data_IF_044536181289
#
_entry.id   IF_044536181289
#
_cell.length_a   1.000
_cell.length_b   1.000
_cell.length_c   1.000
_cell.angle_alpha   90.00
_cell.angle_beta   90.00
_cell.angle_gamma   90.00
#
_symmetry.space_group_name_H-M   'P 1'
#
loop_
_entity.id
_entity.type
_entity.pdbx_description
1 polymer ?
#
# COMPACT_ATOMS: atom_id res chain seq x y z
N UNK A 1 -4.80 15.13 23.31
CA UNK A 1 -4.17 14.69 22.09
C UNK A 1 -3.16 15.76 21.92
N UNK A 2 -1.80 15.03 21.62
CA UNK A 2 -0.56 15.55 20.97
C UNK A 2 -0.09 15.05 19.85
N UNK A 3 0.35 16.40 19.09
CA UNK A 3 0.63 16.37 18.20
C UNK A 3 2.15 16.03 18.05
N UNK A 4 3.19 15.16 17.44
CA UNK A 4 4.20 14.70 16.60
C UNK A 4 4.61 14.53 15.31
N UNK A 5 6.36 14.83 14.97
CA UNK A 5 6.45 15.09 13.40
C UNK A 5 6.84 13.21 13.19
N UNK A 6 6.36 13.02 12.24
CA UNK A 6 6.76 11.78 11.60
C UNK A 6 8.22 11.31 11.80
N UNK A 7 9.07 12.23 11.48
CA UNK A 7 10.88 12.00 12.07
C UNK A 7 10.92 11.63 13.53
N UNK A 8 10.38 12.57 14.57
CA UNK A 8 10.08 11.98 15.04
C UNK A 8 9.74 10.52 16.01
N UNK A 9 8.52 10.43 15.09
CA UNK A 9 7.92 8.53 15.48
C UNK A 9 8.96 7.58 15.24
N UNK A 10 9.95 8.37 13.63
CA UNK A 10 10.99 7.28 13.45
C UNK A 10 11.88 6.77 14.32
N UNK A 11 12.38 8.31 14.75
CA UNK A 11 13.50 8.48 15.85
C UNK A 11 13.95 7.91 17.14
N UNK A 12 12.30 8.10 17.58
CA UNK A 12 11.56 7.31 18.79
C UNK A 12 11.65 5.63 18.24
N UNK A 13 11.31 5.38 17.59
CA UNK A 13 11.36 4.12 17.31
C UNK A 13 12.52 3.35 16.94
N UNK A 14 13.70 3.98 16.72
CA UNK A 14 14.48 3.64 16.48
C UNK A 14 15.86 3.45 18.11
N UNK A 15 15.14 4.06 18.87
CA UNK A 15 15.58 3.82 20.19
C UNK A 15 15.47 2.65 21.06
N UNK A 16 14.23 1.89 20.91
CA UNK A 16 14.56 0.69 21.27
C UNK A 16 12.91 -0.10 21.43
N UNK A 17 12.78 -1.20 21.86
CA UNK A 17 11.94 -2.16 22.28
C UNK A 17 11.09 -1.07 23.43
N UNK A 18 11.50 -0.30 24.35
CA UNK A 18 11.04 0.21 25.11
C UNK A 18 10.25 1.49 24.97
N UNK A 19 10.76 2.71 23.91
CA UNK A 19 9.82 3.38 23.61
C UNK A 19 8.71 3.09 23.33
N UNK A 20 8.56 1.78 22.10
CA UNK A 20 7.56 1.44 21.34
C UNK A 20 6.68 1.13 22.80
N UNK A 21 6.94 0.37 23.46
CA UNK A 21 5.88 0.34 24.79
C UNK A 21 5.02 1.24 24.82
N UNK A 22 6.01 2.41 25.32
CA UNK A 22 5.55 3.65 25.94
C UNK A 22 4.43 4.27 25.05
N UNK A 23 4.85 4.01 23.68
CA UNK A 23 3.95 4.96 22.50
C UNK A 23 2.71 3.66 22.31
N UNK A 24 2.99 2.57 22.36
CA UNK A 24 1.69 1.66 22.05
C UNK A 24 0.41 2.41 23.36
N UNK A 25 1.21 1.60 24.32
CA UNK A 25 0.59 1.96 25.91
C UNK A 25 -0.16 3.51 25.93
N UNK A 26 0.64 4.79 25.44
CA UNK A 26 -0.10 5.42 25.49
C UNK A 26 -1.20 5.80 24.68
N UNK A 27 -1.20 4.91 23.39
CA UNK A 27 -2.28 5.35 21.93
C UNK A 27 -3.53 4.60 22.54
N UNK A 28 -3.31 3.60 23.53
CA UNK A 28 -4.65 2.88 24.18
C UNK A 28 -5.48 3.83 24.60
N UNK A 29 -4.83 4.72 25.58
CA UNK A 29 -5.64 5.46 26.08
C UNK A 29 -5.79 6.90 25.43
N UNK A 30 -4.61 7.77 24.98
CA UNK A 30 -5.06 8.98 24.06
C UNK A 30 -4.73 8.78 22.77
N UNK A 31 -5.30 9.89 22.23
CA UNK A 31 -5.04 10.41 20.80
C UNK A 31 -3.64 11.48 20.42
N UNK A 32 -3.12 10.83 18.87
CA UNK A 32 -1.89 10.90 18.76
C UNK A 32 -2.21 11.56 17.38
N UNK A 33 -1.56 11.80 16.80
CA UNK A 33 -1.32 13.06 15.71
C UNK A 33 -0.04 13.08 15.16
N UNK A 34 -0.33 12.54 14.27
CA UNK A 34 1.38 12.98 13.24
C UNK A 34 1.43 13.25 12.24
N UNK A 35 2.20 14.21 11.60
CA UNK A 35 2.48 15.55 10.87
C UNK A 35 3.79 14.94 9.92
N UNK A 36 3.74 15.70 8.92
CA UNK A 36 4.98 14.99 7.68
C UNK A 36 5.50 16.36 8.13
N UNK A 37 7.35 15.81 8.55
CA UNK A 37 8.00 16.90 8.46
C UNK A 37 8.19 17.56 7.36
N UNK A 38 8.32 17.50 6.59
CA UNK A 38 8.09 18.51 5.77
C UNK A 38 6.46 18.47 4.75
N UNK A 39 6.43 20.39 4.72
CA UNK A 39 4.92 20.40 4.09
C UNK A 39 4.94 19.75 2.03
N UNK A 40 5.88 19.27 1.61
CA UNK A 40 5.76 18.95 0.44
C UNK A 40 5.86 17.13 0.16
N UNK A 41 6.12 16.44 1.26
CA UNK A 41 5.89 14.79 0.91
C UNK A 41 5.24 14.10 2.08
N UNK A 42 4.62 13.42 1.93
CA UNK A 42 4.45 12.49 3.06
C UNK A 42 5.16 11.25 3.62
N UNK A 43 4.69 10.41 4.49
CA UNK A 43 5.74 9.70 5.15
C UNK A 43 4.77 8.06 4.70
N UNK A 44 5.46 7.09 5.28
CA UNK A 44 4.62 6.23 5.41
C UNK A 44 3.57 5.57 6.84
N UNK A 45 2.67 5.77 6.53
CA UNK A 45 1.65 5.40 7.46
C UNK A 45 1.57 4.52 8.26
N UNK A 46 2.23 3.33 8.01
CA UNK A 46 2.10 2.02 8.97
C UNK A 46 2.75 2.21 10.11
N UNK A 47 4.23 2.83 10.17
CA UNK A 47 4.84 2.90 11.68
C UNK A 47 3.58 2.89 12.48
N UNK A 48 3.33 4.79 12.46
CA UNK A 48 2.33 5.24 12.89
C UNK A 48 0.80 5.00 13.54
N UNK A 49 0.47 4.04 12.61
CA UNK A 49 -0.29 3.17 13.07
C UNK A 49 -0.21 1.68 13.05
N UNK A 50 1.03 1.48 13.43
CA UNK A 50 1.82 0.23 14.33
C UNK A 50 1.26 0.39 15.58
N UNK A 51 1.67 1.59 16.11
CA UNK A 51 2.27 2.09 16.61
C UNK A 51 1.05 2.60 18.05
N UNK A 52 -0.49 2.82 17.02
CA UNK A 52 -1.45 3.14 17.68
C UNK A 52 -1.91 4.78 17.09
N UNK A 53 -1.08 5.23 16.51
CA UNK A 53 -1.61 7.02 16.11
C UNK A 53 -3.06 6.70 15.84
N UNK A 54 -3.86 7.63 15.85
CA UNK A 54 -5.09 7.71 15.04
C UNK A 54 -5.37 8.88 14.15
N UNK A 55 -4.48 9.90 14.23
CA UNK A 55 -4.72 11.01 13.11
C UNK A 55 -2.96 11.23 12.52
N UNK A 56 -2.74 9.88 11.53
CA UNK A 56 -1.92 9.99 10.29
C UNK A 56 -1.95 10.76 9.65
N UNK A 57 -1.61 12.41 9.63
CA UNK A 57 -2.01 13.61 9.05
C UNK A 57 -0.98 13.62 7.86
N UNK A 58 -1.72 13.76 6.34
CA UNK A 58 -0.70 13.60 5.10
C UNK A 58 -1.26 14.53 4.33
N UNK A 59 -0.70 15.55 3.59
CA UNK A 59 -1.02 16.16 2.06
C UNK A 59 -1.82 14.96 1.22
N UNK A 60 -2.77 15.72 0.51
CA UNK A 60 -3.51 14.65 -0.49
C UNK A 60 -2.47 15.06 -1.83
N UNK A 61 -1.39 15.07 -1.55
CA UNK A 61 -0.38 14.38 -2.55
C UNK A 61 -0.47 13.55 -3.67
N UNK A 62 -0.62 13.28 -4.77
CA UNK A 62 -0.55 11.95 -5.20
C UNK A 62 0.75 11.20 -4.84
N UNK A 63 0.65 9.83 -4.28
CA UNK A 63 1.89 9.46 -4.13
C UNK A 63 1.67 7.88 -3.36
N UNK A 64 2.50 6.87 -3.07
CA UNK A 64 2.07 5.62 -2.80
C UNK A 64 1.75 5.77 -1.28
N UNK A 65 1.54 6.66 -0.44
CA UNK A 65 1.29 6.77 1.03
C UNK A 65 0.07 7.17 0.79
N UNK A 66 -0.68 7.98 0.22
CA UNK A 66 -1.72 8.20 -0.08
C UNK A 66 -3.01 7.35 -0.52
N UNK A 67 -1.86 6.52 -1.48
CA UNK A 67 -2.83 4.94 -1.98
C UNK A 67 -2.99 3.93 -0.54
N UNK A 68 -2.00 4.04 0.07
CA UNK A 68 -2.53 3.52 0.99
C UNK A 68 -3.26 3.45 2.32
N UNK A 69 -3.39 5.03 2.38
CA UNK A 69 -4.09 5.66 3.38
C UNK A 69 -5.71 5.57 2.83
N UNK A 70 -6.15 5.31 1.45
CA UNK A 70 -7.02 4.98 1.01
C UNK A 70 -7.09 3.65 0.68
N UNK A 71 -6.73 2.75 0.71
CA UNK A 71 -6.79 1.23 0.91
C UNK A 71 -7.18 0.82 1.99
N UNK A 72 -6.41 1.39 3.29
CA UNK A 72 -7.07 1.53 4.86
C UNK A 72 -7.95 1.78 5.18
N UNK A 73 -8.43 3.01 4.71
CA UNK A 73 -9.90 3.69 4.96
C UNK A 73 -11.05 3.00 3.91
N UNK A 74 -10.79 2.50 3.34
CA UNK A 74 -12.04 1.32 2.33
C UNK A 74 -12.72 0.83 3.77
N UNK A 75 -11.98 0.05 4.52
CA UNK A 75 -12.47 -0.80 5.45
C UNK A 75 -13.40 0.02 6.28
N UNK A 76 -14.73 -0.79 6.94
CA UNK A 76 -15.22 -0.19 7.23
C UNK A 76 -16.75 0.81 6.53
N UNK A 77 -16.66 0.00 5.33
CA UNK A 77 -17.37 1.10 4.30
C UNK A 77 -17.27 2.24 3.98
N UNK A 78 -16.05 2.82 4.14
CA UNK A 78 -15.26 4.47 3.63
C UNK A 78 -15.63 5.15 4.60
N UNK A 79 -16.03 5.04 6.18
CA UNK A 79 -16.32 5.57 6.62
C UNK A 79 -15.50 6.63 7.52
N UNK A 80 -14.08 6.33 6.76
CA UNK A 80 -13.11 7.10 7.38
C UNK A 80 -12.44 6.60 8.97
N UNK A 81 -13.15 5.75 9.63
CA UNK A 81 -12.94 5.25 10.81
C UNK A 81 -12.56 3.52 10.59
N UNK A 82 -11.58 3.13 11.21
CA UNK A 82 -11.47 1.86 11.16
C UNK A 82 -10.38 1.49 12.34
N UNK A 83 -11.11 0.16 13.01
CA UNK A 83 -11.07 -0.28 14.31
C UNK A 83 -9.57 -0.35 14.45
N UNK A 84 -8.86 -0.04 15.49
CA UNK A 84 -7.78 -0.60 16.23
C UNK A 84 -7.38 -2.20 15.88
N UNK A 85 -6.09 -2.67 15.90
CA UNK A 85 -5.92 -4.32 16.28
C UNK A 85 -6.25 -4.50 17.70
N UNK A 86 -6.63 -5.40 18.18
CA UNK A 86 -6.73 -5.69 19.31
C UNK A 86 -5.73 -5.66 20.27
N UNK A 87 -4.30 -5.57 20.09
CA UNK A 87 -3.03 -5.37 21.05
C UNK A 87 -3.32 -4.18 20.98
N UNK A 88 -3.52 -2.84 20.67
CA UNK A 88 -3.78 -1.75 20.88
C UNK A 88 -5.48 -1.80 21.31
N UNK A 89 -5.88 -2.21 21.63
CA UNK A 89 -7.72 -2.16 22.51
C UNK A 89 -7.40 -2.56 23.77
N UNK A 90 -6.25 -3.63 23.76
CA UNK A 90 -7.19 -4.37 25.64
C UNK A 90 -6.72 -3.47 26.39
N UNK A 91 -7.26 -3.51 27.84
CA UNK A 91 -7.03 -3.00 28.92
C UNK A 91 -5.61 -3.26 29.48
N UNK A 92 -5.16 -4.20 29.32
CA UNK A 92 -3.98 -5.33 30.05
C UNK A 92 -2.32 -4.75 29.36
N UNK A 93 -1.98 -4.15 30.18
CA UNK A 93 -0.62 -3.72 29.75
C UNK A 93 0.08 -5.33 29.50
N UNK A 94 0.54 -5.51 28.17
CA UNK A 94 0.67 -6.76 27.41
C UNK A 94 2.16 -6.06 26.65
N UNK A 95 3.33 -7.42 27.22
CA UNK A 95 4.49 -6.94 26.69
C UNK A 95 4.18 -7.48 25.15
N UNK A 96 3.70 -8.78 25.27
CA UNK A 96 3.32 -9.31 23.45
C UNK A 96 2.55 -8.42 23.00
N UNK A 97 2.17 -7.29 23.41
CA UNK A 97 1.37 -6.00 22.24
C UNK A 97 2.39 -5.40 21.49
N UNK A 98 3.72 -5.24 22.29
CA UNK A 98 5.12 -4.44 21.43
C UNK A 98 5.61 -5.49 20.24
N UNK A 99 5.67 -6.44 20.68
CA UNK A 99 6.81 -7.46 19.84
C UNK A 99 5.08 -7.86 18.35
N UNK A 100 4.26 -7.72 19.33
CA UNK A 100 2.84 -8.04 17.35
C UNK A 100 2.87 -5.97 16.90
N UNK A 101 3.15 -5.03 17.73
CA UNK A 101 3.19 -3.99 16.78
C UNK A 101 4.44 -3.88 15.97
N UNK A 102 5.57 -4.65 16.62
CA UNK A 102 6.70 -4.95 15.96
C UNK A 102 6.82 -6.07 14.53
N UNK A 103 5.40 -6.73 15.08
CA UNK A 103 5.31 -8.22 13.89
C UNK A 103 6.18 -8.97 13.59
N UNK A 104 6.72 -9.11 15.67
CA UNK A 104 7.76 -10.59 16.04
C UNK A 104 7.03 -11.98 16.50
N UNK A 105 5.67 -11.95 16.45
CA UNK A 105 4.74 -12.87 17.17
C UNK A 105 4.44 -14.13 15.78
N UNK A 106 3.60 -13.23 15.20
CA UNK A 106 2.70 -13.59 13.68
C UNK A 106 3.10 -13.46 12.60
N UNK A 107 3.89 -13.57 11.91
CA UNK A 107 4.23 -13.25 10.75
C UNK A 107 3.76 -14.46 9.71
N UNK A 108 3.12 -13.31 8.40
CA UNK A 108 1.71 -14.35 7.96
C UNK A 108 2.62 -14.25 6.31
N UNK A 109 3.10 -15.25 6.01
CA UNK A 109 3.78 -15.63 4.42
C UNK A 109 3.09 -15.86 3.67
N UNK A 110 2.85 -15.38 2.34
CA UNK A 110 1.75 -15.20 1.40
C UNK A 110 3.05 -15.28 -0.27
N UNK A 111 2.05 -15.86 -0.83
CA UNK A 111 2.60 -15.84 -2.09
C UNK A 111 1.33 -14.83 -3.23
N UNK A 112 1.96 -14.46 -3.75
CA UNK A 112 1.08 -13.18 -5.03
C UNK A 112 1.42 -13.33 -6.23
N UNK A 113 0.84 -13.85 -6.88
CA UNK A 113 0.77 -13.86 -8.94
C UNK A 113 0.24 -13.05 -8.97
N UNK A 114 0.58 -11.93 -9.98
CA UNK A 114 -0.14 -11.07 -10.91
C UNK A 114 -0.07 -12.16 -12.36
N UNK A 115 -1.25 -12.01 -13.20
CA UNK A 115 -1.70 -13.10 -13.95
C UNK A 115 -2.16 -12.10 -15.09
N UNK A 116 -2.85 -11.36 -14.93
CA UNK A 116 -3.18 -10.32 -15.98
C UNK A 116 -4.25 -9.70 -15.95
N UNK A 117 -3.73 -8.48 -16.33
CA UNK A 117 -4.90 -7.33 -16.55
C UNK A 117 -5.97 -7.13 -17.30
N UNK A 118 -6.98 -6.35 -17.05
CA UNK A 118 -8.01 -6.05 -17.86
C UNK A 118 -8.52 -4.64 -18.31
N UNK A 119 -8.78 -4.00 -19.11
CA UNK A 119 -9.61 -3.03 -19.53
C UNK A 119 -8.75 -1.51 -19.02
N UNK A 120 -7.04 -1.80 -19.24
CA UNK A 120 -6.37 -0.97 -18.38
C UNK A 120 -6.29 0.35 -19.93
N UNK A 121 -6.56 1.91 -19.10
CA UNK A 121 -6.59 2.48 -19.65
C UNK A 121 -5.14 3.25 -20.16
N UNK A 122 -5.44 4.30 -21.09
CA UNK A 122 -4.15 5.06 -21.30
C UNK A 122 -4.58 5.92 -19.91
N UNK A 123 -3.03 6.59 -19.78
CA UNK A 123 -3.09 7.56 -18.50
C UNK A 123 -3.71 8.66 -19.15
N UNK A 124 -4.20 9.74 -18.27
CA UNK A 124 -4.76 11.16 -18.66
C UNK A 124 -3.41 11.69 -19.17
N UNK A 125 -2.27 11.98 -18.61
CA UNK A 125 -0.99 12.49 -18.90
C UNK A 125 -0.83 11.80 -20.73
N UNK A 126 -0.50 10.80 -21.11
CA UNK A 126 -0.38 10.43 -22.40
C UNK A 126 -1.74 10.54 -22.84
N UNK A 127 -2.78 10.80 -22.65
CA UNK A 127 -3.63 11.55 -23.67
C UNK A 127 -4.19 13.03 -24.13
N UNK A 128 -3.62 13.66 -23.08
CA UNK A 128 -3.06 15.35 -22.92
C UNK A 128 -1.94 15.90 -23.60
N UNK A 129 -0.68 15.30 -23.95
CA UNK A 129 0.43 15.25 -24.29
C UNK A 129 -0.02 15.67 -25.95
N UNK A 130 0.63 16.33 -26.78
CA UNK A 130 0.83 17.15 -27.56
C UNK A 130 1.62 15.80 -28.85
N UNK A 131 1.93 14.83 -28.92
CA UNK A 131 2.75 14.16 -29.18
C UNK A 131 1.89 13.15 -29.99
N UNK A 132 1.35 13.46 -31.37
CA UNK A 132 0.83 12.36 -32.02
C UNK A 132 0.75 11.14 -31.96
N UNK A 133 2.55 11.03 -31.80
CA UNK A 133 2.86 9.34 -31.76
C UNK A 133 2.05 8.91 -30.31
N UNK A 134 2.70 9.16 -29.03
CA UNK A 134 2.18 8.95 -27.82
C UNK A 134 0.55 8.54 -27.56
N UNK A 135 0.14 9.76 -28.72
CA UNK A 135 -1.30 9.13 -28.23
C UNK A 135 -2.01 8.13 -29.09
N UNK A 136 -1.35 7.43 -30.03
CA UNK A 136 -1.92 6.72 -30.73
C UNK A 136 -1.22 5.66 -30.24
N UNK A 137 -0.13 5.04 -29.92
CA UNK A 137 0.71 4.28 -29.25
C UNK A 137 -0.42 3.52 -28.05
N UNK A 138 -0.64 2.08 -27.75
CA UNK A 138 -1.32 1.55 -27.17
C UNK A 138 -0.40 1.71 -25.98
N UNK A 139 -0.68 1.49 -24.57
CA UNK A 139 0.06 1.09 -23.54
C UNK A 139 1.00 -0.12 -23.50
N UNK A 140 2.25 -0.35 -22.93
CA UNK A 140 3.07 -1.07 -22.51
C UNK A 140 2.84 -1.38 -20.90
N UNK A 141 2.09 -1.92 -20.56
CA UNK A 141 1.86 -2.37 -18.84
C UNK A 141 2.77 -3.24 -18.34
N UNK A 142 2.95 -2.68 -17.26
CA UNK A 142 3.57 -3.68 -16.49
C UNK A 142 2.50 -3.83 -14.83
N UNK A 143 3.02 -4.45 -14.11
CA UNK A 143 2.55 -4.17 -12.74
C UNK A 143 3.53 -4.59 -11.82
N UNK A 144 3.23 -3.75 -10.52
CA UNK A 144 4.49 -3.99 -9.88
C UNK A 144 3.26 -4.36 -8.12
N UNK A 145 3.88 -5.03 -7.65
CA UNK A 145 3.15 -5.51 -6.01
C UNK A 145 3.97 -4.89 -4.93
N UNK A 146 3.75 -4.46 -3.75
CA UNK A 146 4.61 -3.83 -2.72
C UNK A 146 4.26 -4.35 -1.29
N UNK A 147 4.80 -4.52 -0.51
CA UNK A 147 4.42 -5.17 0.81
C UNK A 147 5.20 -3.96 1.40
N UNK A 148 4.18 -3.06 2.49
CA UNK A 148 4.47 -2.59 3.83
C UNK A 148 3.71 -3.34 4.86
N UNK A 149 4.48 -3.41 5.88
CA UNK A 149 3.72 -3.60 7.11
C UNK A 149 4.04 -2.96 8.65
N UNK A 150 5.11 -1.81 8.69
CA UNK A 150 5.11 -0.54 9.57
C UNK A 150 6.13 -1.40 10.06
N UNK A 151 6.92 -2.59 9.90
CA UNK A 151 8.21 -3.01 10.50
C UNK A 151 9.58 -2.18 10.22
N UNK A 152 10.30 -2.24 10.86
CA UNK A 152 11.87 -1.54 10.23
C UNK A 152 12.59 -2.01 8.98
N UNK A 153 12.23 -2.53 8.43
CA UNK A 153 12.61 -3.68 7.15
C UNK A 153 11.79 -3.06 6.00
N UNK A 154 10.58 -2.98 6.14
CA UNK A 154 9.28 -2.11 5.42
C UNK A 154 9.65 -0.46 4.89
N UNK A 155 10.58 0.08 6.25
CA UNK A 155 10.54 1.43 6.06
C UNK A 155 11.59 1.91 4.98
N UNK A 156 12.65 1.36 4.88
CA UNK A 156 13.87 1.71 4.80
C UNK A 156 13.43 1.26 2.90
N UNK A 157 13.21 -0.69 2.59
CA UNK A 157 13.19 -0.91 1.44
C UNK A 157 12.06 -1.84 1.72
N UNK A 158 10.87 -1.36 0.99
CA UNK A 158 9.28 -2.19 1.15
C UNK A 158 10.10 -3.50 0.11
N UNK A 159 10.02 -4.74 0.21
CA UNK A 159 9.75 -5.96 -0.48
C UNK A 159 8.41 -5.61 -1.91
N UNK A 160 9.45 -5.62 -2.80
CA UNK A 160 8.44 -5.66 -4.07
C UNK A 160 8.47 -6.49 -4.91
N UNK A 161 7.88 -6.85 -6.18
CA UNK A 161 7.86 -7.58 -7.42
C UNK A 161 7.30 -6.73 -8.45
N UNK A 162 7.90 -6.73 -9.56
CA UNK A 162 7.31 -6.14 -10.77
C UNK A 162 7.06 -7.16 -12.08
N UNK A 163 6.14 -7.22 -12.55
CA UNK A 163 5.93 -8.61 -13.55
C UNK A 163 7.59 -7.54 -14.60
N UNK A 164 6.88 -8.40 -15.65
CA UNK A 164 7.70 -7.71 -16.79
C UNK A 164 6.65 -6.73 -18.13
N UNK A 165 7.21 -5.83 -18.83
CA UNK A 165 6.12 -5.41 -19.97
C UNK A 165 5.69 -5.87 -20.56
N UNK A 166 4.59 -5.64 -20.88
CA UNK A 166 3.75 -6.15 -22.16
C UNK A 166 3.61 -5.20 -23.08
N UNK A 167 3.84 -5.64 -24.28
CA UNK A 167 4.01 -4.29 -25.37
C UNK A 167 2.63 -4.07 -25.85
N UNK A 168 2.11 -2.77 -26.32
CA UNK A 168 0.84 -2.54 -27.17
C UNK A 168 0.12 -3.20 -26.87
N UNK A 169 -0.34 -3.75 -25.31
CA UNK A 169 -1.87 -4.33 -24.92
C UNK A 169 -1.89 -3.70 -23.49
N UNK A 170 -3.11 -2.81 -23.83
CA UNK A 170 -4.11 -2.33 -22.45
C UNK A 170 -4.94 -2.97 -22.35
N UNK A 171 -5.69 -3.89 -23.29
CA UNK A 171 -7.69 -4.98 -23.06
C UNK A 171 -7.34 -5.63 -22.35
N UNK A 172 -5.97 -6.63 -22.36
CA UNK A 172 -5.96 -7.53 -21.55
C UNK A 172 -4.75 -8.42 -21.59
N UNK A 173 -3.64 -7.65 -20.83
CA UNK A 173 -2.19 -7.98 -21.14
C UNK A 173 -2.25 -9.25 -19.98
N UNK A 174 -1.44 -10.30 -20.51
CA UNK A 174 -0.93 -11.48 -19.81
C UNK A 174 0.28 -11.42 -19.46
N UNK A 175 0.71 -11.33 -17.93
CA UNK A 175 2.08 -11.63 -17.58
C UNK A 175 2.26 -12.53 -17.48
N UNK A 176 1.64 -13.49 -17.12
CA UNK A 176 1.61 -15.57 -16.17
C UNK A 176 3.16 -15.51 -15.51
N UNK A 177 3.62 -14.56 -14.90
CA UNK A 177 5.48 -15.06 -14.56
C UNK A 177 4.64 -16.49 -13.63
N UNK A 178 5.84 -16.84 -13.96
CA UNK A 178 5.99 -18.68 -13.77
C UNK A 178 6.45 -18.64 -12.11
N UNK A 179 6.84 -17.05 -11.46
CA UNK A 179 7.24 -17.36 -10.31
C UNK A 179 6.09 -16.44 -9.83
N UNK A 180 5.97 -17.11 -8.21
CA UNK A 180 5.16 -16.16 -7.48
C UNK A 180 5.90 -15.02 -6.55
N UNK A 181 5.26 -13.79 -6.45
CA UNK A 181 6.30 -12.92 -5.42
C UNK A 181 5.82 -13.61 -3.93
N UNK A 182 7.30 -13.96 -3.27
CA UNK A 182 6.85 -14.32 -1.81
C UNK A 182 7.13 -13.34 -0.74
N UNK A 183 6.11 -13.28 -0.15
CA UNK A 183 6.10 -11.74 0.97
C UNK A 183 6.06 -12.34 2.53
N UNK A 184 6.48 -11.99 3.73
CA UNK A 184 6.54 -12.11 5.12
C UNK A 184 6.02 -10.95 5.72
N UNK A 185 5.31 -10.62 5.72
CA UNK A 185 4.30 -9.55 6.60
C UNK A 185 4.63 -10.35 8.00
N UNK A 186 4.96 -9.03 8.36
CA UNK A 186 5.68 -9.15 9.99
C UNK A 186 4.52 -8.32 10.76
N UNK A 187 3.46 -7.56 10.57
CA UNK A 187 2.34 -7.18 11.48
C UNK A 187 1.33 -7.15 10.38
N UNK A 188 0.45 -8.05 10.10
CA UNK A 188 -1.07 -8.33 9.66
C UNK A 188 -1.83 -7.59 9.37
N UNK A 189 -1.73 -7.38 11.09
CA UNK A 189 -2.81 -6.32 11.48
C UNK A 189 -3.22 -5.29 10.77
N UNK A 190 -2.02 -4.44 10.30
CA UNK A 190 -1.67 -3.14 9.79
C UNK A 190 -1.16 -2.75 8.56
N UNK A 191 -0.57 -4.20 8.47
CA UNK A 191 0.09 -4.68 6.75
C UNK A 191 -0.57 -4.23 5.58
N UNK A 192 -0.22 -3.93 4.62
CA UNK A 192 -0.30 -3.69 2.91
C UNK A 192 -0.25 -4.01 2.14
N UNK A 193 -0.62 -4.44 1.05
CA UNK A 193 -0.22 -5.01 -0.22
C UNK A 193 -0.55 -3.36 -1.24
N UNK A 194 0.36 -2.89 -1.76
CA UNK A 194 -0.02 -2.08 -2.52
C UNK A 194 0.47 -2.65 -4.33
N UNK A 195 -0.59 -2.71 -5.15
CA UNK A 195 -0.84 -3.09 -6.50
C UNK A 195 -0.49 -1.45 -7.04
N UNK A 196 -0.04 -1.68 -8.11
CA UNK A 196 0.29 -0.52 -9.02
C UNK A 196 0.70 -1.01 -10.27
N UNK A 197 -0.34 -0.52 -11.58
CA UNK A 197 0.25 -0.49 -13.22
C UNK A 197 0.80 0.66 -13.39
N UNK A 198 1.37 0.78 -14.47
CA UNK A 198 2.49 1.54 -15.23
C UNK A 198 2.54 0.97 -16.52
N UNK A 199 2.19 2.20 -17.23
CA UNK A 199 2.68 2.49 -18.77
C UNK A 199 4.02 2.71 -18.91
N UNK A 200 4.98 1.61 -19.40
CA UNK A 200 6.30 2.01 -19.66
C UNK A 200 6.45 2.30 -20.85
N UNK A 201 7.01 4.02 -20.61
CA UNK A 201 7.23 4.86 -22.47
C UNK A 201 8.40 4.35 -23.17
N UNK A 202 8.35 3.64 -24.08
CA UNK A 202 9.67 3.53 -24.84
C UNK A 202 10.72 4.30 -25.51
N UNK A 203 9.52 6.17 -25.38
CA UNK A 203 10.21 7.12 -26.38
C UNK A 203 10.56 8.01 -25.49
N UNK A 204 9.86 8.18 -24.04
CA UNK A 204 11.25 9.06 -22.83
C UNK A 204 11.49 8.34 -22.00
N UNK A 205 11.47 6.91 -22.00
CA UNK A 205 11.87 5.99 -20.90
C UNK A 205 11.50 6.07 -19.21
N UNK A 206 10.20 6.67 -19.59
CA UNK A 206 9.74 6.95 -18.13
C UNK A 206 8.23 5.85 -17.89
N UNK A 207 8.34 5.50 -16.91
CA UNK A 207 6.72 4.89 -16.30
C UNK A 207 5.65 5.35 -16.28
N UNK A 208 4.68 5.73 -16.65
CA UNK A 208 3.32 6.63 -16.30
C UNK A 208 2.51 5.53 -15.54
N UNK A 209 2.26 6.66 -14.49
CA UNK A 209 0.98 5.62 -13.45
C UNK A 209 -0.66 5.79 -14.31
N UNK A 210 -0.81 4.26 -14.24
CA UNK A 210 -1.98 3.92 -15.00
C UNK A 210 -3.19 4.12 -14.03
N UNK A 211 -2.92 3.25 -12.86
CA UNK A 211 -3.82 2.82 -11.90
C UNK A 211 -3.37 2.11 -10.52
N UNK A 212 -3.92 1.67 -8.95
CA UNK A 212 -3.80 1.40 -8.37
C UNK A 212 -4.99 0.71 -7.18
N UNK A 213 -4.17 -0.47 -6.40
CA UNK A 213 -4.75 -0.51 -5.03
C UNK A 213 -4.20 -0.81 -4.23
N UNK A 214 -4.58 -0.25 -3.29
CA UNK A 214 -3.77 -1.29 -2.02
C UNK A 214 -4.62 -1.66 -1.18
N UNK A 215 -4.33 -2.69 -0.59
CA UNK A 215 -5.39 -3.88 0.07
C UNK A 215 -4.78 -4.13 1.45
N UNK A 216 -5.59 -4.15 2.60
CA UNK A 216 -4.95 -4.73 4.12
C UNK A 216 -5.03 -6.14 3.85
N UNK A 217 -3.67 -6.15 4.62
CA UNK A 217 -3.28 -7.92 4.44
C UNK A 217 -4.35 -8.52 5.26
N UNK A 218 -4.85 -8.33 6.49
CA UNK A 218 -6.26 -8.88 6.82
C UNK A 218 -7.26 -9.00 6.11
N UNK A 219 -7.18 -8.51 5.33
CA UNK A 219 -8.57 -8.35 4.00
C UNK A 219 -8.42 -9.04 2.96
N UNK A 220 -7.10 -9.84 2.73
CA UNK A 220 -6.56 -10.87 1.76
C UNK A 220 -7.03 -11.99 1.72
N UNK A 221 -8.06 -12.75 0.97
CA UNK A 221 -8.57 -13.85 0.40
C UNK A 221 -7.95 -14.35 -0.52
N UNK A 222 -7.68 -15.67 -0.33
CA UNK A 222 -6.50 -16.88 -1.02
C UNK A 222 -7.74 -17.03 -2.42
N UNK A 223 -7.14 -17.79 -3.02
CA UNK A 223 -7.24 -18.20 -4.55
C UNK A 223 -7.00 -17.28 -5.75
N UNK A 224 -8.07 -17.54 -6.59
CA UNK A 224 -8.11 -16.38 -7.83
C UNK A 224 -9.12 -15.66 -7.60
N UNK A 225 -8.29 -13.97 -7.61
CA UNK A 225 -9.19 -12.94 -6.71
C UNK A 225 -9.06 -11.66 -8.16
N UNK A 226 -9.58 -10.83 -8.67
CA UNK A 226 -9.70 -9.38 -9.14
C UNK A 226 -9.73 -8.57 -8.27
N UNK A 227 -8.43 -7.73 -8.74
CA UNK A 227 -7.70 -6.71 -7.62
C UNK A 227 -8.41 -5.38 -8.73
N UNK A 228 -9.50 -4.87 -7.91
CA UNK A 228 -10.17 -3.16 -9.09
C UNK A 228 -9.33 -2.55 -8.89
N UNK A 229 -9.07 -1.69 -9.87
CA UNK A 229 -7.76 -0.28 -10.10
C UNK A 229 -8.41 1.31 -9.97
N UNK A 230 -7.59 2.12 -8.83
CA UNK A 230 -8.38 3.20 -8.84
C UNK A 230 -7.32 4.29 -9.81
N UNK A 231 -8.19 5.37 -10.42
CA UNK A 231 -7.00 6.64 -10.83
C UNK A 231 -6.20 6.99 -9.86
N UNK A 232 -5.64 8.30 -10.67
CA UNK A 232 -4.73 9.26 -9.46
C UNK A 232 -5.33 10.00 -8.85
N UNK A 233 -6.67 9.94 -8.62
CA UNK A 233 -8.26 10.99 -8.08
C UNK A 233 -8.74 9.65 -7.37
N UNK A 234 -8.51 8.12 -7.00
CA UNK A 234 -8.92 7.59 -6.17
C UNK A 234 -10.17 7.23 -6.88
N UNK A 235 -10.43 7.11 -7.94
CA UNK A 235 -11.79 6.75 -8.15
C UNK A 235 -11.83 5.82 -9.69
N UNK A 236 -13.00 5.30 -9.81
CA UNK A 236 -13.19 4.30 -10.65
C UNK A 236 -14.01 4.75 -12.06
N UNK A 237 -13.68 6.17 -12.47
CA UNK A 237 -14.89 7.11 -13.30
C UNK A 237 -14.11 6.59 -14.99
N UNK A 238 -15.22 6.66 -15.48
CA UNK A 238 -14.46 6.62 -17.20
C UNK A 238 -13.82 4.85 -17.56
N UNK A 239 -12.48 5.12 -17.96
CA UNK A 239 -12.00 3.71 -18.51
C UNK A 239 -11.76 2.87 -17.42
N UNK A 240 -10.86 3.52 -16.17
CA UNK A 240 -10.63 3.21 -14.92
C UNK A 240 -12.06 2.08 -14.33
N UNK A 241 -13.27 2.16 -14.85
CA UNK A 241 -14.48 1.53 -14.17
C UNK A 241 -14.55 -0.04 -14.36
N UNK A 242 -14.30 -0.27 -15.50
CA UNK A 242 -13.29 -1.72 -15.61
C UNK A 242 -12.21 -2.44 -15.63
N UNK A 243 -10.84 -1.65 -14.94
CA UNK A 243 -9.58 -2.10 -14.63
C UNK A 243 -9.41 -2.73 -14.02
N UNK A 244 -8.59 -3.82 -13.77
CA UNK A 244 -8.76 -4.43 -12.57
C UNK A 244 -7.60 -5.43 -12.79
N UNK A 245 -6.63 -6.17 -12.14
CA UNK A 245 -6.14 -6.95 -12.12
C UNK A 245 -6.26 -8.11 -11.54
N UNK A 246 -6.23 -9.42 -12.18
CA UNK A 246 -6.58 -11.23 -11.76
C UNK A 246 -4.83 -11.47 -11.35
N UNK A 247 -5.26 -11.68 -10.21
CA UNK A 247 -3.90 -12.57 -9.26
C UNK A 247 -4.46 -13.51 -8.47
N UNK A 248 -3.22 -14.52 -8.21
CA UNK A 248 -3.63 -15.54 -7.23
C UNK A 248 -3.04 -15.30 -6.28
N UNK A 249 -3.60 -15.93 -4.40
CA UNK A 249 -2.70 -15.84 -3.78
C UNK A 249 -2.68 -16.81 -2.96
N UNK A 250 -1.90 -17.46 -2.43
CA UNK A 250 -2.04 -18.58 -1.28
C UNK A 250 -1.43 -17.54 -0.45
N UNK A 251 -2.29 -17.65 0.95
CA UNK A 251 -1.83 -17.84 2.32
C UNK A 251 -1.11 -19.08 2.98
N UNK A 252 0.34 -19.13 3.13
CA UNK A 252 1.18 -20.01 4.49
C UNK A 252 0.56 -20.03 5.83
N UNK A 253 -0.18 -21.42 6.67
CA UNK A 253 -0.23 -20.79 7.81
C UNK A 253 0.39 -21.84 8.49
#
# INVERSE_FOLDING_TARGET
>A
MHTIQDATVVERAEQGKDEWSQFVEYNKHHLSRTIPSSASRNYNPLLPWALGCQFVSMNFLRNQYMLLNDGRFRENGNQGYVLKPEYLCSSAIDESAVDDALGCTHPRNMSVRILSGYCLPKSDETKATSNANLQKQSINPFARVTLYDGSPATLLSPPSFATKVVKGNGLNPVWNDREAAKFSCMNPSVGMLLFVVYDHCDITKTDVFIGASAIPVSCLREGYRCVSLYDSNNTRSGGMRFASLLIKVKIEF
#
